data_IF_392804208518
#
_entry.id   IF_392804208518
#
_cell.length_a   1.000
_cell.length_b   1.000
_cell.length_c   1.000
_cell.angle_alpha   90.00
_cell.angle_beta   90.00
_cell.angle_gamma   90.00
#
_symmetry.space_group_name_H-M   'P 1'
#
loop_
_entity.id
_entity.type
_entity.pdbx_description
1 polymer ?
#
# COMPACT_ATOMS: atom_id res chain seq x y z
N UNK A 1 -29.18 48.43 12.24
CA UNK A 1 -27.82 47.75 12.43
C UNK A 1 -26.49 48.11 12.20
N UNK A 2 -26.44 50.13 13.05
CA UNK A 2 -25.35 50.57 13.20
C UNK A 2 -25.31 50.86 14.42
N UNK A 3 -26.01 50.77 15.49
CA UNK A 3 -25.64 51.21 17.11
C UNK A 3 -24.82 50.09 17.77
N UNK A 4 -24.46 48.91 16.93
CA UNK A 4 -23.50 48.25 18.16
C UNK A 4 -21.94 47.85 18.22
N UNK A 5 -21.76 48.90 17.33
CA UNK A 5 -20.19 49.23 16.52
C UNK A 5 -19.52 50.07 17.50
N UNK A 6 -20.54 50.82 18.27
CA UNK A 6 -20.23 51.83 18.89
C UNK A 6 -19.65 51.86 20.19
N UNK A 7 -19.94 50.46 20.70
CA UNK A 7 -19.48 50.56 22.17
C UNK A 7 -18.28 49.90 22.62
N UNK A 8 -17.29 49.36 21.44
CA UNK A 8 -16.40 48.41 21.82
C UNK A 8 -15.08 49.17 21.67
N UNK A 9 -15.50 51.17 21.02
CA UNK A 9 -14.39 51.86 20.96
C UNK A 9 -13.50 52.93 22.14
N UNK A 10 -14.81 52.45 22.90
CA UNK A 10 -14.22 54.11 24.28
C UNK A 10 -14.45 53.54 25.68
N UNK A 11 -12.77 52.99 25.83
CA UNK A 11 -13.10 52.54 27.16
C UNK A 11 -11.56 51.69 26.90
N UNK A 12 -10.51 52.38 27.41
CA UNK A 12 -9.40 52.12 28.30
C UNK A 12 -8.24 51.99 27.18
N UNK A 13 -7.64 53.17 27.30
CA UNK A 13 -5.72 53.07 27.47
C UNK A 13 -5.22 52.44 27.43
N UNK A 14 -4.17 51.25 27.08
CA UNK A 14 -2.70 51.76 27.53
C UNK A 14 -2.12 50.99 26.53
N UNK A 15 -0.52 51.25 25.97
CA UNK A 15 -0.25 50.87 24.60
C UNK A 15 1.23 50.87 25.47
N UNK A 16 0.77 49.20 25.81
CA UNK A 16 1.72 48.65 26.40
C UNK A 16 1.92 46.77 25.64
N UNK A 17 1.63 46.73 24.40
CA UNK A 17 1.69 45.48 23.82
C UNK A 17 2.76 45.17 23.73
N UNK A 18 3.88 46.46 23.19
CA UNK A 18 4.88 46.12 22.97
C UNK A 18 6.45 45.97 24.17
N UNK A 19 5.88 46.26 25.38
CA UNK A 19 7.30 46.54 26.42
C UNK A 19 6.97 44.89 27.61
N UNK A 20 6.50 44.25 26.94
CA UNK A 20 7.17 42.86 27.70
C UNK A 20 7.65 42.06 26.61
N UNK A 21 8.89 42.17 27.02
CA UNK A 21 10.15 41.19 26.70
C UNK A 21 9.41 39.84 26.32
N UNK A 22 9.95 38.99 25.87
CA UNK A 22 10.34 37.10 25.47
C UNK A 22 9.04 36.87 24.75
N UNK A 23 9.14 37.44 23.45
CA UNK A 23 8.09 36.77 22.77
C UNK A 23 9.31 35.99 21.66
N UNK A 24 10.02 35.26 22.18
CA UNK A 24 11.11 33.85 21.80
C UNK A 24 10.55 33.17 20.17
N UNK A 25 10.54 34.25 19.02
CA UNK A 25 10.96 33.24 17.81
C UNK A 25 11.41 32.84 17.52
N UNK A 26 12.28 32.87 18.04
CA UNK A 26 13.69 31.89 17.61
C UNK A 26 14.22 31.37 19.19
N UNK A 27 13.49 30.18 19.59
CA UNK A 27 13.75 29.26 20.62
C UNK A 27 15.69 29.46 20.75
N UNK A 28 15.97 30.41 21.26
CA UNK A 28 17.79 30.47 21.12
C UNK A 28 18.76 29.55 22.48
N UNK A 29 17.49 29.19 23.20
CA UNK A 29 17.91 28.64 24.76
C UNK A 29 17.53 27.44 25.28
N UNK A 30 17.36 26.57 24.14
CA UNK A 30 17.36 25.00 24.19
C UNK A 30 18.34 24.63 23.38
N UNK A 31 19.87 24.74 23.79
CA UNK A 31 20.64 23.25 23.68
C UNK A 31 20.71 22.21 24.24
N UNK A 32 19.13 21.76 24.38
CA UNK A 32 19.46 19.97 24.64
C UNK A 32 19.96 19.81 23.03
N UNK A 33 20.77 18.85 23.02
CA UNK A 33 21.02 18.13 21.70
C UNK A 33 19.62 17.53 21.56
N UNK A 34 19.06 18.51 20.58
CA UNK A 34 17.96 17.42 19.80
C UNK A 34 18.67 16.11 19.20
N UNK A 35 18.21 14.36 19.68
CA UNK A 35 18.95 13.57 18.55
C UNK A 35 19.23 14.22 17.32
N UNK A 36 20.46 14.31 16.77
CA UNK A 36 20.35 14.38 15.30
C UNK A 36 19.00 13.94 14.74
N UNK A 37 18.39 14.88 13.64
CA UNK A 37 17.60 14.24 13.01
C UNK A 37 18.11 13.37 12.57
N UNK A 38 17.89 12.05 12.08
CA UNK A 38 17.90 11.04 11.30
C UNK A 38 17.79 11.17 9.93
N UNK A 39 18.08 12.03 9.15
CA UNK A 39 18.00 12.62 8.32
C UNK A 39 18.21 10.79 7.39
N UNK A 40 17.24 10.78 6.62
CA UNK A 40 17.10 9.49 6.22
C UNK A 40 18.16 9.36 5.15
N UNK A 41 19.18 8.31 5.21
CA UNK A 41 20.55 8.51 4.48
C UNK A 41 20.75 8.78 3.00
N UNK A 42 19.39 8.84 2.42
CA UNK A 42 18.77 9.34 1.01
C UNK A 42 18.71 10.68 1.02
N UNK A 43 18.73 12.02 2.05
CA UNK A 43 18.48 12.95 2.32
C UNK A 43 19.87 13.44 1.26
N UNK A 44 20.45 13.18 0.63
CA UNK A 44 21.16 13.91 -0.28
C UNK A 44 20.58 14.18 -1.39
N UNK A 45 20.88 15.10 -1.99
CA UNK A 45 20.08 15.88 -3.07
C UNK A 45 20.18 14.71 -4.66
N UNK A 46 19.81 14.20 -5.34
CA UNK A 46 20.51 13.45 -5.80
C UNK A 46 21.54 13.96 -7.43
N UNK A 47 22.78 13.44 -7.54
CA UNK A 47 23.66 14.44 -8.56
C UNK A 47 23.26 15.15 -9.36
N UNK A 48 22.35 15.23 -10.44
CA UNK A 48 21.93 15.74 -11.21
C UNK A 48 21.33 17.28 -10.68
N UNK A 49 20.40 17.04 -9.44
CA UNK A 49 19.89 18.00 -8.69
C UNK A 49 21.55 18.69 -7.99
N UNK A 50 22.54 18.34 -7.79
CA UNK A 50 23.20 19.02 -7.21
C UNK A 50 24.16 19.84 -7.82
N UNK A 51 24.33 19.51 -8.93
CA UNK A 51 24.97 20.13 -10.04
C UNK A 51 24.02 21.39 -10.71
N UNK A 52 23.25 20.95 -10.55
CA UNK A 52 22.07 22.46 -11.07
C UNK A 52 22.36 23.47 -10.62
N UNK A 53 22.20 23.22 -8.46
CA UNK A 53 21.77 23.98 -8.07
C UNK A 53 23.41 24.76 -7.98
N UNK A 54 24.67 23.45 -7.96
CA UNK A 54 26.08 25.02 -7.78
C UNK A 54 26.35 25.33 -9.04
N UNK A 55 26.09 24.57 -10.49
CA UNK A 55 26.39 25.43 -11.35
C UNK A 55 25.33 25.26 -12.12
N UNK A 56 24.58 26.27 -12.60
CA UNK A 56 23.04 26.58 -13.33
C UNK A 56 23.78 27.13 -14.98
N UNK A 57 23.37 25.81 -15.57
CA UNK A 57 23.74 26.02 -17.28
C UNK A 57 22.69 25.27 -17.63
N UNK A 58 22.88 24.99 -19.27
CA UNK A 58 22.05 24.80 -20.12
C UNK A 58 22.27 23.00 -20.22
N UNK A 59 23.62 22.89 -19.67
CA UNK A 59 23.67 21.16 -20.10
C UNK A 59 23.77 20.35 -18.25
N UNK A 60 23.58 21.06 -17.12
CA UNK A 60 23.03 20.94 -15.91
C UNK A 60 21.57 20.53 -16.02
N UNK A 61 20.90 21.72 -16.60
CA UNK A 61 18.91 21.47 -16.65
C UNK A 61 19.24 20.62 -17.39
N UNK A 62 19.93 20.12 -18.78
CA UNK A 62 19.37 18.84 -19.38
C UNK A 62 19.66 17.89 -19.14
N UNK A 63 20.38 17.77 -18.14
CA UNK A 63 20.84 16.41 -16.97
C UNK A 63 19.65 16.07 -16.17
N UNK A 64 19.30 17.29 -15.38
CA UNK A 64 18.39 17.28 -14.39
C UNK A 64 16.89 16.81 -14.97
N UNK A 65 16.50 17.24 -16.35
CA UNK A 65 15.30 16.50 -16.72
C UNK A 65 15.52 15.42 -17.57
N UNK A 66 16.66 15.00 -17.98
CA UNK A 66 16.58 13.76 -18.17
C UNK A 66 16.65 12.48 -16.47
N UNK A 67 16.86 13.04 -15.62
CA UNK A 67 17.27 12.79 -14.63
C UNK A 67 15.45 12.34 -13.76
N UNK A 68 14.78 13.58 -13.86
CA UNK A 68 13.10 13.33 -13.53
C UNK A 68 12.58 12.79 -14.57
N UNK A 69 12.80 12.34 -15.89
CA UNK A 69 11.82 11.53 -16.71
C UNK A 69 12.01 10.06 -16.59
N UNK A 70 13.26 9.87 -16.16
CA UNK A 70 13.57 8.40 -15.39
C UNK A 70 12.99 8.37 -14.58
N UNK A 71 13.01 9.05 -13.53
CA UNK A 71 12.48 8.72 -11.68
C UNK A 71 10.95 8.72 -12.32
N UNK A 72 10.25 9.55 -12.88
CA UNK A 72 8.90 9.52 -13.36
C UNK A 72 8.58 8.06 -13.56
N UNK A 73 9.14 7.59 -14.73
CA UNK A 73 9.07 6.20 -15.51
C UNK A 73 9.33 5.46 -14.36
N UNK A 74 10.18 5.48 -13.32
CA UNK A 74 9.97 4.66 -12.42
C UNK A 74 8.99 4.06 -11.63
N UNK A 75 8.69 5.48 -11.17
CA UNK A 75 7.51 5.81 -10.37
C UNK A 75 6.42 5.12 -11.16
N UNK A 76 5.91 5.25 -12.51
CA UNK A 76 4.88 5.46 -13.16
C UNK A 76 4.16 3.35 -13.07
N UNK A 77 6.22 2.85 -13.35
CA UNK A 77 6.23 1.13 -13.34
C UNK A 77 5.62 1.03 -11.58
N UNK A 78 6.45 1.47 -10.86
CA UNK A 78 6.09 0.81 -9.34
C UNK A 78 4.50 1.10 -8.91
N UNK A 79 3.81 2.42 -9.31
CA UNK A 79 2.32 2.70 -9.38
C UNK A 79 1.68 1.29 -10.47
N UNK A 80 2.22 1.46 -11.16
CA UNK A 80 1.48 0.13 -12.16
C UNK A 80 1.38 -1.47 -11.45
N UNK A 81 2.63 -1.58 -10.92
CA UNK A 81 3.03 -3.13 -10.24
C UNK A 81 2.19 -2.93 -8.53
N UNK A 82 1.55 -2.15 -7.83
CA UNK A 82 0.77 -1.84 -6.62
C UNK A 82 -0.12 -2.03 -7.38
N UNK A 83 -0.89 -1.22 -8.44
CA UNK A 83 -2.19 -1.17 -8.87
C UNK A 83 -2.20 -2.72 -9.38
N UNK A 84 -1.58 -3.52 -10.27
CA UNK A 84 -1.70 -5.39 -10.48
C UNK A 84 -1.98 -5.88 -9.33
N UNK A 85 -1.33 -5.69 -8.35
CA UNK A 85 -0.93 -6.36 -7.12
C UNK A 85 -2.81 -6.02 -6.29
N UNK A 86 -3.00 -5.01 -6.45
CA UNK A 86 -4.50 -4.52 -5.71
C UNK A 86 -5.87 -4.62 -6.79
N UNK A 87 -5.51 -5.09 -8.05
CA UNK A 87 -6.73 -5.55 -8.38
C UNK A 87 -6.40 -6.88 -9.18
N UNK A 88 -5.83 -7.74 -8.27
CA UNK A 88 -5.73 -9.07 -7.92
C UNK A 88 -5.08 -9.66 -9.16
N UNK A 89 -4.26 -9.13 -10.11
CA UNK A 89 -3.83 -9.64 -11.02
C UNK A 89 -2.20 -10.15 -11.13
N UNK A 90 -2.42 -11.06 -9.93
CA UNK A 90 -1.31 -12.29 -9.64
C UNK A 90 -2.20 -13.44 -10.48
N UNK A 91 -1.05 -13.87 -11.28
CA UNK A 91 -1.25 -14.66 -12.24
C UNK A 91 -2.56 -15.62 -11.35
N UNK A 92 -4.06 -15.77 -12.09
CA UNK A 92 -4.83 -16.56 -11.65
C UNK A 92 -4.12 -17.84 -11.30
N UNK A 93 -3.93 -18.69 -10.11
CA UNK A 93 -3.44 -19.84 -9.77
C UNK A 93 -4.34 -20.54 -9.97
N UNK A 94 -4.37 -21.85 -10.97
CA UNK A 94 -4.95 -23.26 -10.81
C UNK A 94 -5.91 -23.29 -9.65
N UNK A 95 -7.02 -23.53 -10.05
CA UNK A 95 -8.20 -24.04 -8.77
C UNK A 95 -7.63 -25.49 -8.69
N UNK A 96 -6.82 -26.09 -7.06
CA UNK A 96 -6.54 -26.78 -6.98
C UNK A 96 -7.49 -27.37 -5.91
N UNK A 97 -7.69 -28.82 -5.87
CA UNK A 97 -8.53 -29.79 -5.50
C UNK A 97 -8.09 -31.27 -4.68
N UNK A 98 -7.89 -30.70 -3.33
CA UNK A 98 -7.94 -32.01 -2.60
C UNK A 98 -8.67 -33.19 -2.04
N UNK A 99 -8.52 -34.11 -2.14
CA UNK A 99 -9.12 -35.40 -1.45
C UNK A 99 -8.64 -36.41 -1.31
N UNK A 100 -9.25 -36.82 -0.81
CA UNK A 100 -8.74 -38.32 0.31
C UNK A 100 -10.05 -39.85 -0.83
N UNK A 101 -9.48 -40.97 -0.98
CA UNK A 101 -10.46 -41.74 -0.81
C UNK A 101 -10.79 -42.30 -0.20
N UNK A 102 -12.64 -42.46 -0.64
CA UNK A 102 -13.89 -43.04 0.37
C UNK A 102 -14.41 -41.62 1.25
N UNK A 103 -13.91 -40.56 0.85
CA UNK A 103 -14.85 -39.08 1.19
C UNK A 103 -15.83 -39.19 0.76
N UNK A 104 -17.23 -39.03 1.29
CA UNK A 104 -18.24 -38.73 0.42
C UNK A 104 -18.52 -37.90 -0.14
N UNK A 105 -18.22 -36.55 0.60
CA UNK A 105 -18.29 -34.93 0.47
C UNK A 105 -17.39 -34.79 -0.80
N UNK A 106 -16.52 -36.16 -1.00
CA UNK A 106 -15.57 -35.02 -2.14
C UNK A 106 -16.34 -35.86 -3.50
N UNK A 107 -17.11 -37.13 -3.43
CA UNK A 107 -17.84 -37.35 -4.70
C UNK A 107 -19.03 -36.39 -5.38
N UNK A 108 -19.57 -35.69 -3.81
CA UNK A 108 -20.64 -34.53 -4.35
C UNK A 108 -19.83 -33.31 -4.91
N UNK A 109 -18.58 -33.22 -4.55
CA UNK A 109 -18.02 -31.75 -4.50
C UNK A 109 -16.98 -31.97 -6.30
N UNK A 110 -16.87 -33.52 -6.78
CA UNK A 110 -16.41 -33.20 -7.83
C UNK A 110 -17.77 -33.50 -8.89
N UNK A 111 -18.86 -33.46 -8.55
CA UNK A 111 -20.16 -32.90 -9.36
C UNK A 111 -20.11 -31.62 -9.45
N UNK A 112 -19.83 -30.72 -8.53
CA UNK A 112 -19.67 -29.57 -8.54
C UNK A 112 -18.83 -29.07 -8.98
N UNK A 113 -17.84 -29.57 -9.09
CA UNK A 113 -16.19 -29.13 -10.34
C UNK A 113 -16.48 -29.82 -11.72
N UNK A 114 -17.44 -30.31 -11.69
CA UNK A 114 -17.96 -30.20 -13.38
C UNK A 114 -17.34 -29.53 -14.71
N UNK A 115 -16.38 -29.35 -15.55
CA UNK A 115 -16.38 -28.79 -16.19
C UNK A 115 -15.61 -27.58 -16.01
N UNK A 116 -14.79 -27.44 -14.97
CA UNK A 116 -13.86 -26.67 -14.78
C UNK A 116 -12.51 -26.85 -14.37
N UNK A 117 -11.87 -26.09 -15.12
CA UNK A 117 -10.20 -26.61 -14.89
C UNK A 117 -9.62 -26.28 -13.34
N UNK A 118 -9.72 -27.88 -13.06
CA UNK A 118 -9.22 -28.02 -11.76
C UNK A 118 -7.91 -29.42 -11.69
N UNK A 119 -7.01 -29.17 -10.84
CA UNK A 119 -5.62 -29.51 -11.01
C UNK A 119 -6.25 -30.56 -9.57
N UNK A 120 -6.53 -31.90 -9.51
CA UNK A 120 -6.81 -32.86 -8.64
C UNK A 120 -5.16 -32.97 -8.30
N UNK A 121 -5.01 -32.47 -6.64
CA UNK A 121 -3.73 -32.95 -5.59
C UNK A 121 -3.62 -33.94 -4.94
N UNK A 122 -3.19 -35.23 -5.48
CA UNK A 122 -2.98 -36.55 -4.82
C UNK A 122 -2.40 -36.16 -3.45
N UNK A 123 -2.63 -37.29 -2.51
CA UNK A 123 -2.19 -37.23 -1.52
C UNK A 123 -0.63 -37.47 -0.91
N UNK A 124 0.09 -36.96 -0.37
CA UNK A 124 1.42 -36.92 0.12
C UNK A 124 2.48 -36.05 -0.87
N UNK A 125 1.51 -35.01 -1.60
CA UNK A 125 1.93 -34.05 -2.23
C UNK A 125 2.46 -33.48 -1.13
N UNK A 126 3.67 -32.61 -1.63
CA UNK A 126 4.14 -31.11 -0.37
C UNK A 126 3.11 -29.85 -0.55
N UNK A 127 2.00 -30.18 -1.59
CA UNK A 127 0.98 -29.15 -1.79
C UNK A 127 0.12 -29.65 -0.11
N UNK A 128 -0.12 -30.25 0.35
CA UNK A 128 -1.12 -30.66 1.19
C UNK A 128 -0.63 -29.93 2.70
N UNK A 129 0.68 -29.76 2.78
CA UNK A 129 1.13 -28.93 3.95
C UNK A 129 1.53 -27.80 3.65
N UNK A 130 2.11 -26.88 2.69
CA UNK A 130 1.57 -26.04 1.66
C UNK A 130 0.78 -25.02 2.24
N UNK A 131 -0.52 -25.63 2.08
CA UNK A 131 -1.94 -24.93 1.80
C UNK A 131 -2.60 -25.83 3.61
N UNK A 132 -1.65 -26.11 4.43
CA UNK A 132 -2.50 -26.54 5.40
C UNK A 132 -3.81 -27.30 5.49
N UNK A 133 -3.63 -28.09 4.77
CA UNK A 133 -4.77 -28.64 4.21
C UNK A 133 -4.67 -30.67 5.02
N UNK A 134 -5.73 -29.89 6.15
CA UNK A 134 -6.23 -30.97 7.29
C UNK A 134 -7.06 -32.24 6.81
N UNK A 135 -8.29 -31.55 6.09
CA UNK A 135 -9.43 -32.22 6.00
C UNK A 135 -10.14 -32.10 4.36
N UNK A 136 -10.91 -33.08 3.81
CA UNK A 136 -11.50 -33.16 2.74
C UNK A 136 -12.77 -33.59 2.47
N UNK A 137 -13.38 -32.16 1.35
CA UNK A 137 -12.81 -31.48 0.06
C UNK A 137 -12.63 -30.77 0.77
N UNK A 138 -11.40 -30.28 -0.05
CA UNK A 138 -10.62 -28.74 0.16
C UNK A 138 -10.44 -28.10 -0.85
N UNK A 139 -10.74 -26.75 -1.51
CA UNK A 139 -10.22 -26.15 -2.20
C UNK A 139 -9.58 -25.62 -2.54
N UNK A 140 -8.48 -24.82 -3.14
CA UNK A 140 -7.53 -23.65 -2.89
C UNK A 140 -7.47 -23.22 -4.66
N UNK A 141 -7.94 -21.69 -4.30
CA UNK A 141 -8.86 -20.45 -5.08
C UNK A 141 -7.79 -19.16 -4.93
N UNK A 142 -6.65 -18.46 -5.76
CA UNK A 142 -6.03 -17.74 -5.84
C UNK A 142 -5.34 -17.28 -4.38
N UNK A 143 -4.61 -18.51 -3.47
CA UNK A 143 -3.80 -18.91 -2.08
C UNK A 143 -5.43 -18.50 -1.07
N UNK A 144 -6.59 -18.77 -1.48
CA UNK A 144 -7.84 -19.02 -0.23
C UNK A 144 -7.98 -20.49 0.05
N UNK A 145 -8.13 -20.73 0.73
CA UNK A 145 -8.30 -21.92 1.28
C UNK A 145 -10.12 -22.21 1.72
N UNK A 146 -10.53 -23.11 0.52
CA UNK A 146 -12.10 -23.65 0.51
C UNK A 146 -12.39 -25.00 1.72
N UNK A 147 -12.63 -25.31 2.82
CA UNK A 147 -12.21 -26.33 3.29
C UNK A 147 -14.09 -26.86 3.69
N UNK A 148 -14.18 -28.37 3.25
CA UNK A 148 -15.89 -29.11 2.93
C UNK A 148 -16.58 -28.55 1.82
N UNK A 149 -17.81 -29.09 1.65
CA UNK A 149 -18.33 -29.22 0.47
C UNK A 149 -18.59 -27.53 -0.11
N UNK A 150 -17.88 -26.94 -1.09
CA UNK A 150 -18.53 -25.81 -1.69
C UNK A 150 -19.39 -26.22 -3.03
N UNK A 151 -20.39 -25.34 -2.96
CA UNK A 151 -21.39 -25.39 -3.99
C UNK A 151 -20.76 -24.51 -5.63
N UNK A 152 -21.58 -25.36 -6.06
CA UNK A 152 -20.76 -24.33 -8.23
C UNK A 152 -21.40 -22.94 -7.61
N UNK A 153 -22.23 -22.55 -7.25
CA UNK A 153 -22.40 -21.15 -6.99
C UNK A 153 -21.19 -20.11 -6.15
N UNK A 154 -21.14 -20.60 -5.68
CA UNK A 154 -19.93 -20.15 -4.66
C UNK A 154 -18.11 -20.25 -5.40
N UNK A 155 -18.44 -21.04 -5.86
CA UNK A 155 -17.03 -22.05 -6.46
C UNK A 155 -16.68 -20.61 -7.93
N UNK A 156 -18.07 -20.73 -8.77
CA UNK A 156 -17.77 -19.48 -9.76
C UNK A 156 -18.00 -18.00 -9.35
N UNK A 157 -18.67 -17.65 -8.50
CA UNK A 157 -18.53 -16.16 -7.37
C UNK A 157 -16.57 -16.12 -7.29
N UNK A 158 -16.20 -17.01 -6.50
CA UNK A 158 -15.00 -16.65 -5.78
C UNK A 158 -13.93 -17.04 -7.46
N UNK A 159 -14.05 -17.55 -8.06
CA UNK A 159 -13.05 -17.77 -9.40
C UNK A 159 -13.55 -16.52 -10.30
N UNK A 160 -14.62 -15.47 -9.91
CA UNK A 160 -15.05 -14.60 -10.80
C UNK A 160 -14.20 -12.98 -10.11
N UNK A 161 -14.20 -13.76 -8.86
CA UNK A 161 -13.59 -12.15 -7.84
C UNK A 161 -14.91 -11.25 -7.58
N UNK A 162 -16.05 -11.96 -7.58
CA UNK A 162 -17.36 -11.45 -7.23
C UNK A 162 -17.51 -11.39 -5.59
#
# INVERSE_FOLDING_TARGET
>A
MLALIACCALGGEDGRFFERRDVDFWESHRRAAAPEAELWSDSAAPPPVKRLLEKPGPETARSYLAWQEERFRRLRAAIGAVEAVQRGAAPKGPLLYFSREGCRWCALQEEELRGLDVVRVPPGSPLWAEFGVTMTPTLVIDGKVLRGLTPRETLLKELRHE
#
